data_IF_785395468028
#
_entry.id   IF_785395468028
#
_cell.length_a   1.000
_cell.length_b   1.000
_cell.length_c   1.000
_cell.angle_alpha   90.00
_cell.angle_beta   90.00
_cell.angle_gamma   90.00
#
_symmetry.space_group_name_H-M   'P 1'
#
loop_
_entity.id
_entity.type
_entity.pdbx_description
1 polymer ?
#
# COMPACT_ATOMS: atom_id res chain seq x y z
N UNK A 1 -21.02 14.17 3.86
CA UNK A 1 -20.15 14.61 4.14
C UNK A 1 -19.51 15.15 3.09
N UNK A 2 -18.44 16.39 2.49
CA UNK A 2 -18.40 17.30 2.07
C UNK A 2 -17.81 16.51 0.34
N UNK A 3 -18.40 16.37 -0.57
CA UNK A 3 -17.35 15.74 -1.67
C UNK A 3 -16.49 16.61 -2.04
N UNK A 4 -15.36 16.10 -2.75
CA UNK A 4 -13.95 16.53 -3.39
C UNK A 4 -12.93 16.55 -2.54
N UNK A 5 -12.58 17.27 -2.92
CA UNK A 5 -11.13 18.16 -2.24
C UNK A 5 -10.94 18.88 -1.01
N UNK A 6 -10.48 18.52 0.73
CA UNK A 6 -10.39 18.99 1.16
C UNK A 6 -8.90 19.12 2.07
N UNK A 7 -8.51 20.00 3.07
CA UNK A 7 -7.61 20.17 3.62
C UNK A 7 -7.68 20.35 5.12
N UNK A 8 -7.40 19.09 5.73
CA UNK A 8 -7.71 18.87 7.19
C UNK A 8 -6.19 19.37 8.07
N UNK A 9 -6.09 19.69 9.22
CA UNK A 9 -5.16 20.61 10.15
C UNK A 9 -5.19 19.57 10.82
N UNK A 10 -3.65 18.74 11.53
CA UNK A 10 -3.02 17.82 12.02
C UNK A 10 -3.11 18.72 13.45
N UNK A 11 -2.84 17.81 14.59
CA UNK A 11 -2.93 18.15 16.03
C UNK A 11 -2.20 19.32 16.15
N UNK A 12 -0.81 18.39 15.27
CA UNK A 12 0.36 19.19 15.24
C UNK A 12 0.72 20.43 14.40
N UNK A 13 -0.35 20.85 13.43
CA UNK A 13 0.10 22.10 12.85
C UNK A 13 -0.10 21.62 11.48
N UNK A 14 0.36 20.82 10.91
CA UNK A 14 0.89 20.39 9.20
C UNK A 14 -0.74 19.89 8.88
N UNK A 15 -0.73 20.17 7.42
CA UNK A 15 -1.96 20.25 6.99
C UNK A 15 -1.99 18.97 5.59
N UNK A 16 -3.13 18.08 5.83
CA UNK A 16 -3.36 17.14 4.44
C UNK A 16 -4.11 17.41 3.68
N UNK A 17 -3.84 16.82 2.48
CA UNK A 17 -4.63 17.24 1.61
C UNK A 17 -5.36 15.73 1.28
N UNK A 18 -7.44 15.66 1.56
CA UNK A 18 -7.66 14.89 1.08
C UNK A 18 -9.09 14.89 0.44
N UNK A 19 -9.29 13.31 -0.06
CA UNK A 19 -10.47 13.65 -1.45
C UNK A 19 -11.49 13.15 -0.53
N UNK A 20 -12.78 13.15 -1.28
CA UNK A 20 -14.18 12.42 -0.70
C UNK A 20 -14.81 12.05 -1.95
N UNK A 21 -14.95 10.84 -2.49
CA UNK A 21 -16.05 10.74 -3.46
C UNK A 21 -16.81 9.24 -3.35
N UNK A 22 -17.53 9.54 -4.27
CA UNK A 22 -18.73 8.76 -3.76
C UNK A 22 -20.21 8.77 -3.03
N UNK A 23 -21.49 8.49 -2.70
CA UNK A 23 -22.05 9.43 -1.59
C UNK A 23 -23.22 7.75 -1.15
N UNK A 24 -22.64 6.90 -0.84
CA UNK A 24 -22.75 5.54 -0.55
C UNK A 24 -22.44 5.71 1.06
N UNK A 25 -23.23 4.83 1.79
CA UNK A 25 -23.12 5.25 3.33
C UNK A 25 -22.10 3.99 3.89
N UNK A 26 -21.50 3.15 2.80
CA UNK A 26 -20.71 2.30 3.22
C UNK A 26 -19.19 3.03 2.97
N UNK A 27 -18.31 3.23 4.46
CA UNK A 27 -16.83 4.42 3.85
C UNK A 27 -15.61 3.54 3.92
N UNK A 28 -15.32 3.93 2.95
CA UNK A 28 -13.41 3.27 2.47
C UNK A 28 -12.97 4.34 2.95
N UNK A 29 -11.50 3.82 3.25
CA UNK A 29 -10.25 5.18 3.91
C UNK A 29 -9.61 3.94 2.98
N UNK A 30 -8.81 4.91 2.19
CA UNK A 30 -7.73 4.48 1.33
C UNK A 30 -6.17 5.02 1.70
N UNK A 31 -5.51 4.21 1.86
CA UNK A 31 -3.66 4.61 2.28
C UNK A 31 -3.04 4.37 0.50
N UNK A 32 -2.32 5.19 0.46
CA UNK A 32 -1.59 4.90 -0.60
C UNK A 32 0.05 4.05 -0.18
N UNK A 33 0.74 3.63 -1.22
CA UNK A 33 1.99 2.99 -1.16
C UNK A 33 2.96 3.86 -0.82
N UNK A 34 4.27 3.54 -0.93
CA UNK A 34 5.73 3.70 -0.76
C UNK A 34 6.36 3.61 0.14
N UNK A 35 6.50 4.15 1.18
CA UNK A 35 5.69 5.54 1.73
C UNK A 35 6.26 6.82 1.00
N UNK A 36 5.81 7.54 0.83
CA UNK A 36 5.61 9.23 0.19
C UNK A 36 5.20 8.59 -1.34
N UNK A 37 4.34 7.62 -1.37
CA UNK A 37 3.33 7.67 -2.91
C UNK A 37 2.67 9.06 -2.78
N UNK A 38 1.50 8.79 -3.52
CA UNK A 38 0.14 9.79 -3.72
C UNK A 38 -1.24 8.86 -3.90
N UNK A 39 -2.11 9.36 -3.20
CA UNK A 39 -3.38 9.20 -3.20
C UNK A 39 -3.66 8.64 -5.12
N UNK A 40 -3.35 9.08 -5.94
CA UNK A 40 -3.92 8.32 -7.05
C UNK A 40 -3.95 6.88 -7.56
N UNK A 41 -3.30 6.21 -6.95
CA UNK A 41 -3.49 4.34 -6.78
C UNK A 41 -5.14 4.48 -6.31
N UNK A 42 -6.07 5.05 -5.80
CA UNK A 42 -7.35 4.83 -5.33
C UNK A 42 -8.13 5.69 -6.12
N UNK A 43 -7.88 7.01 -7.14
CA UNK A 43 -8.98 7.72 -7.53
C UNK A 43 -9.89 7.33 -8.22
N UNK A 44 -9.92 5.87 -8.99
CA UNK A 44 -10.93 5.50 -9.72
C UNK A 44 -11.59 4.63 -8.86
N UNK A 45 -11.60 4.23 -7.56
CA UNK A 45 -12.21 3.26 -6.93
C UNK A 45 -13.56 3.68 -6.50
N UNK A 46 -13.96 4.76 -5.95
CA UNK A 46 -15.60 4.77 -5.75
C UNK A 46 -16.27 4.45 -7.52
N UNK A 47 -15.80 4.97 -8.32
CA UNK A 47 -16.23 4.70 -9.92
C UNK A 47 -16.01 3.52 -10.19
N UNK A 48 -15.14 2.41 -9.73
CA UNK A 48 -14.70 1.08 -9.92
C UNK A 48 -15.80 0.33 -9.39
N UNK A 49 -15.85 0.47 -7.80
CA UNK A 49 -16.87 -0.47 -6.92
C UNK A 49 -18.55 0.40 -7.53
N UNK A 50 -18.57 1.12 -7.98
CA UNK A 50 -20.25 2.14 -9.05
C UNK A 50 -20.42 0.81 -9.73
N UNK A 51 -19.50 0.11 -10.21
CA UNK A 51 -19.51 -0.40 -11.61
C UNK A 51 -19.76 -2.10 -11.27
N UNK A 52 -19.26 -2.32 -10.45
CA UNK A 52 -19.49 -3.50 -9.98
C UNK A 52 -21.00 -3.45 -8.62
N UNK A 53 -22.00 -2.78 -9.23
CA UNK A 53 -23.00 -2.00 -8.12
C UNK A 53 -22.98 -2.33 -6.87
N UNK A 54 -21.75 -1.95 -6.20
CA UNK A 54 -21.64 -0.95 -5.22
C UNK A 54 -21.18 0.44 -4.77
N UNK A 55 -22.44 0.93 -3.77
CA UNK A 55 -22.03 2.49 -3.86
C UNK A 55 -21.12 2.52 -2.13
N UNK A 56 -20.28 3.31 -2.58
CA UNK A 56 -19.34 3.76 -1.17
C UNK A 56 -19.22 4.87 -1.68
N UNK A 57 -18.41 5.37 -0.20
CA UNK A 57 -17.82 6.92 0.01
C UNK A 57 -16.93 6.28 0.13
N UNK A 58 -15.50 6.79 -0.79
CA UNK A 58 -14.45 6.41 -0.91
C UNK A 58 -13.81 7.88 -0.45
N UNK A 59 -12.54 7.62 0.65
CA UNK A 59 -11.74 8.80 0.90
C UNK A 59 -10.30 8.39 1.05
N UNK A 60 -9.92 9.32 0.51
CA UNK A 60 -7.90 9.13 -0.12
C UNK A 60 -7.43 10.31 1.05
N UNK A 61 -6.23 10.18 1.28
CA UNK A 61 -5.23 11.51 1.53
C UNK A 61 -3.61 11.28 1.59
N UNK A 62 -2.97 11.81 0.97
CA UNK A 62 -1.88 12.12 0.62
C UNK A 62 -0.82 12.07 2.29
N UNK A 63 -0.09 11.12 2.82
CA UNK A 63 0.68 11.61 3.72
C UNK A 63 1.48 12.46 4.21
N UNK A 64 1.52 12.55 5.07
CA UNK A 64 2.82 13.81 5.78
C UNK A 64 3.96 13.19 5.11
N UNK A 65 4.23 14.60 3.92
CA UNK A 65 5.51 14.46 3.49
C UNK A 65 5.17 13.88 1.99
N UNK A 66 3.78 13.36 1.76
CA UNK A 66 3.81 12.86 0.40
C UNK A 66 2.89 14.32 -0.56
N UNK A 67 3.25 14.48 -2.07
CA UNK A 67 2.45 15.34 -2.95
C UNK A 67 2.21 16.53 -2.73
N UNK A 68 0.67 16.37 -2.34
CA UNK A 68 -0.39 17.71 -2.20
C UNK A 68 -0.35 18.21 -0.36
N UNK A 69 0.26 17.06 0.59
CA UNK A 69 0.31 17.84 1.99
C UNK A 69 2.02 18.21 2.16
N UNK A 70 1.38 19.07 3.59
CA UNK A 70 2.71 19.95 3.99
C UNK A 70 3.72 18.77 3.97
N UNK A 71 5.31 19.24 3.51
CA UNK A 71 6.16 18.16 3.58
C UNK A 71 7.22 19.39 4.30
N UNK A 72 7.59 18.21 5.52
CA UNK A 72 8.53 18.95 6.77
C UNK A 72 9.98 18.90 5.84
N UNK A 73 10.73 19.95 6.77
CA UNK A 73 12.22 19.38 5.83
C UNK A 73 12.19 18.33 7.31
N UNK A 74 12.69 17.14 6.51
CA UNK A 74 13.14 16.03 6.63
C UNK A 74 14.51 15.88 7.25
N UNK A 75 16.04 16.94 6.51
CA UNK A 75 17.13 17.23 6.64
C UNK A 75 17.32 17.86 8.05
N UNK A 76 16.35 18.56 8.82
CA UNK A 76 16.41 18.64 10.25
C UNK A 76 16.18 17.10 11.23
N UNK A 77 17.38 16.77 11.62
CA UNK A 77 17.25 15.67 12.60
C UNK A 77 16.37 15.38 13.70
N UNK A 78 15.88 16.16 13.80
CA UNK A 78 14.48 16.24 15.31
C UNK A 78 13.07 16.09 14.26
N UNK A 79 13.31 16.45 12.92
CA UNK A 79 11.96 16.47 12.70
C UNK A 79 11.91 14.90 12.09
N UNK A 80 12.68 14.99 11.50
CA UNK A 80 12.65 13.19 11.12
C UNK A 80 12.72 11.91 11.72
N UNK A 81 13.62 11.82 12.98
CA UNK A 81 13.17 11.46 14.16
C UNK A 81 11.91 11.27 14.76
N UNK A 82 11.28 12.65 14.65
CA UNK A 82 9.87 12.52 15.76
C UNK A 82 8.69 11.95 14.06
N UNK A 83 9.11 12.24 12.78
CA UNK A 83 7.64 12.18 12.30
C UNK A 83 8.06 10.49 10.96
N UNK A 84 9.09 11.01 10.11
CA UNK A 84 9.83 9.34 9.99
C UNK A 84 9.79 8.02 10.71
N UNK A 85 8.48 7.41 11.43
CA UNK A 85 8.46 6.55 12.43
C UNK A 85 7.23 5.49 11.73
N UNK A 86 7.09 4.34 12.21
CA UNK A 86 5.80 3.93 12.14
C UNK A 86 4.72 4.00 12.88
N UNK A 87 4.70 4.78 14.03
CA UNK A 87 3.73 4.87 14.88
C UNK A 87 3.07 6.54 14.60
N UNK A 88 4.26 7.16 13.88
CA UNK A 88 3.63 8.29 13.33
C UNK A 88 2.90 8.43 12.62
N UNK A 89 2.92 7.34 11.82
CA UNK A 89 1.74 7.30 10.92
C UNK A 89 0.90 6.22 11.22
N UNK A 90 0.68 5.50 11.57
CA UNK A 90 -0.18 4.95 12.37
C UNK A 90 -1.31 6.23 12.94
N UNK A 91 -0.57 6.61 13.77
CA UNK A 91 -1.15 7.67 14.38
C UNK A 91 -1.84 8.51 13.60
N UNK A 92 -1.46 9.17 12.46
CA UNK A 92 -1.57 9.91 11.40
C UNK A 92 -3.59 9.76 10.65
N UNK A 93 -2.88 8.18 10.75
CA UNK A 93 -4.35 7.49 10.34
C UNK A 93 -5.50 7.80 10.70
N UNK A 94 -5.38 7.37 12.09
CA UNK A 94 -6.15 7.47 13.39
C UNK A 94 -6.53 9.12 13.56
N UNK A 95 -5.89 9.85 13.24
CA UNK A 95 -6.04 11.36 13.47
C UNK A 95 -7.04 11.54 11.82
N UNK A 96 -6.88 10.97 10.99
CA UNK A 96 -7.59 11.57 9.68
C UNK A 96 -8.72 11.11 9.76
N UNK A 97 -9.21 9.43 10.02
CA UNK A 97 -9.93 9.05 10.66
C UNK A 97 -11.38 9.86 11.27
N UNK A 98 -10.45 10.50 12.59
CA UNK A 98 -11.21 11.55 13.41
C UNK A 98 -11.93 12.69 12.66
N UNK A 99 -10.86 13.31 12.44
CA UNK A 99 -10.69 14.50 11.09
C UNK A 99 -12.15 14.22 10.36
N UNK A 100 -12.28 13.30 9.25
CA UNK A 100 -12.68 13.23 8.30
C UNK A 100 -14.69 12.61 9.56
N UNK A 101 -14.64 12.46 10.33
CA UNK A 101 -15.38 12.30 11.41
C UNK A 101 -16.13 10.41 10.87
N UNK A 102 -15.41 9.50 10.45
CA UNK A 102 -15.82 8.51 9.97
C UNK A 102 -15.29 7.50 10.85
N UNK A 103 -16.43 5.95 10.84
CA UNK A 103 -16.11 5.29 11.83
C UNK A 103 -17.36 3.64 11.66
N UNK A 104 -17.02 2.83 11.74
CA UNK A 104 -17.28 1.92 11.40
C UNK A 104 -17.23 1.81 9.75
N UNK A 105 -16.03 1.87 9.28
CA UNK A 105 -15.47 1.92 7.80
C UNK A 105 -14.81 0.65 7.59
N UNK A 106 -14.45 0.49 6.41
CA UNK A 106 -13.24 -0.19 5.80
C UNK A 106 -12.08 0.26 5.27
N UNK A 107 -10.91 -0.08 5.78
CA UNK A 107 -9.63 0.40 5.85
C UNK A 107 -8.94 -0.52 4.44
N UNK A 108 -8.39 0.19 3.87
CA UNK A 108 -7.32 -0.41 2.94
C UNK A 108 -6.09 0.05 2.12
N UNK A 109 -5.02 -0.67 2.04
CA UNK A 109 -4.06 0.17 1.73
C UNK A 109 -3.18 -0.61 1.16
N UNK A 110 -2.27 -0.26 0.10
CA UNK A 110 -1.57 -0.69 -0.82
C UNK A 110 -0.04 -0.77 -0.55
N UNK A 111 0.76 -1.91 -0.46
CA UNK A 111 2.54 -2.05 0.08
C UNK A 111 2.15 -1.13 1.58
N UNK A 112 3.21 -0.51 1.46
CA UNK A 112 3.09 0.51 2.74
C UNK A 112 2.46 0.60 3.49
N UNK A 113 1.23 1.31 2.75
CA UNK A 113 -0.08 0.97 3.11
C UNK A 113 -0.81 0.29 3.57
N UNK A 114 -0.92 -1.07 3.54
CA UNK A 114 -0.50 -2.73 3.79
C UNK A 114 0.14 -2.65 4.85
N UNK A 115 1.04 -2.27 5.17
CA UNK A 115 1.34 -2.55 6.59
C UNK A 115 0.80 -1.75 7.86
N UNK A 116 0.87 -0.36 7.02
CA UNK A 116 -0.41 0.48 8.32
C UNK A 116 -1.59 0.10 8.38
N UNK A 117 -2.20 -0.57 7.51
CA UNK A 117 -3.73 -1.40 7.89
C UNK A 117 -3.46 -2.55 8.53
N UNK A 118 -2.49 -3.11 8.40
CA UNK A 118 -2.00 -4.70 9.87
C UNK A 118 -1.85 -3.93 11.13
N UNK A 119 -0.93 -2.79 11.24
CA UNK A 119 -0.83 -2.25 12.33
C UNK A 119 -1.96 -1.67 12.99
N UNK A 120 -3.35 -0.97 12.16
CA UNK A 120 -4.14 -0.22 12.46
C UNK A 120 -5.44 -1.02 12.97
N UNK A 121 -5.26 -2.41 12.49
CA UNK A 121 -6.37 -3.31 12.59
C UNK A 121 -5.73 -3.90 14.03
N UNK A 122 -4.67 -4.04 14.19
CA UNK A 122 -3.91 -4.55 15.52
C UNK A 122 -4.25 -3.18 16.79
N UNK A 123 -3.83 -2.10 16.80
CA UNK A 123 -4.04 -1.00 17.63
C UNK A 123 -5.61 -0.42 17.90
N UNK A 124 -6.31 0.21 16.56
CA UNK A 124 -7.72 0.83 16.47
C UNK A 124 -8.84 -0.12 15.91
N UNK A 125 -8.80 -1.63 15.81
CA UNK A 125 -9.43 -2.32 15.02
C UNK A 125 -10.90 -2.26 15.47
N UNK A 126 -11.47 -1.91 16.41
CA UNK A 126 -12.62 -1.60 17.03
C UNK A 126 -12.92 -0.49 16.00
N UNK A 127 -12.64 0.30 15.60
CA UNK A 127 -12.90 1.44 14.79
C UNK A 127 -13.39 0.77 12.87
N UNK A 128 -13.02 -0.46 12.58
CA UNK A 128 -12.75 -1.25 11.61
C UNK A 128 -14.29 -2.13 10.96
N UNK A 129 -14.75 -2.09 9.88
CA UNK A 129 -15.88 -3.05 9.77
C UNK A 129 -14.80 -4.41 8.62
N UNK A 130 -13.64 -4.17 8.08
CA UNK A 130 -13.11 -4.85 7.38
C UNK A 130 -11.90 -4.03 7.12
N UNK A 131 -11.13 -4.98 6.92
CA UNK A 131 -9.29 -4.47 6.67
C UNK A 131 -9.27 -5.18 5.36
N UNK A 132 -8.60 -4.26 4.63
CA UNK A 132 -8.07 -4.85 2.90
C UNK A 132 -6.33 -4.42 2.98
N UNK A 133 -5.46 -5.98 2.81
CA UNK A 133 -3.89 -5.67 3.09
C UNK A 133 -3.99 -6.46 1.18
N UNK A 134 -3.83 -5.08 0.53
CA UNK A 134 -3.38 -5.09 -0.61
C UNK A 134 -1.91 -4.98 -0.94
N UNK A 135 -0.92 -6.13 -1.22
CA UNK A 135 0.27 -6.21 -1.62
C UNK A 135 0.87 -6.14 -0.59
N UNK A 136 1.04 -6.32 0.69
CA UNK A 136 2.39 -6.23 1.73
C UNK A 136 2.18 -7.24 2.33
N UNK A 137 3.41 -8.08 2.59
CA UNK A 137 3.00 -9.12 3.59
C UNK A 137 3.85 -8.91 4.72
N UNK A 138 3.33 -10.04 5.73
CA UNK A 138 3.51 -9.69 7.56
C UNK A 138 5.51 -9.63 7.68
N UNK A 139 6.18 -9.98 6.83
CA UNK A 139 7.33 -9.34 6.97
C UNK A 139 8.18 -8.82 6.26
N UNK A 140 9.64 -8.96 6.18
CA UNK A 140 10.36 -8.07 5.06
C UNK A 140 11.06 -9.25 4.88
N UNK A 141 11.58 -10.33 5.67
CA UNK A 141 12.76 -11.30 5.37
C UNK A 141 12.19 -12.01 4.03
N UNK A 142 11.02 -12.32 3.71
CA UNK A 142 10.32 -13.37 2.42
C UNK A 142 10.07 -12.23 1.92
N UNK A 143 9.66 -10.84 1.50
CA UNK A 143 9.87 -10.15 0.49
C UNK A 143 11.27 -10.38 0.13
N UNK A 144 12.39 -9.65 0.27
CA UNK A 144 13.94 -9.75 0.54
C UNK A 144 14.20 -11.12 -0.60
N UNK A 145 13.66 -12.03 -0.18
CA UNK A 145 13.71 -13.62 -0.59
C UNK A 145 13.26 -13.48 -1.98
N UNK A 146 12.13 -13.30 -2.00
CA UNK A 146 10.99 -12.77 -3.66
C UNK A 146 12.01 -11.81 -4.12
N UNK A 147 12.27 -10.92 -3.84
CA UNK A 147 12.71 -10.13 -4.92
C UNK A 147 14.01 -10.70 -5.50
N UNK A 148 14.78 -11.47 -5.27
CA UNK A 148 16.33 -12.06 -5.77
C UNK A 148 15.55 -13.36 -6.75
N UNK A 149 14.51 -14.18 -5.95
CA UNK A 149 13.96 -15.17 -7.06
C UNK A 149 13.53 -14.22 -8.48
N UNK A 150 12.63 -13.05 -8.32
CA UNK A 150 12.19 -12.25 -9.19
C UNK A 150 13.12 -11.65 -10.48
N UNK A 151 14.35 -11.35 -9.98
CA UNK A 151 15.76 -11.14 -10.28
C UNK A 151 16.64 -11.96 -11.54
N UNK A 152 16.19 -13.16 -10.84
CA UNK A 152 16.52 -14.32 -11.24
C UNK A 152 16.03 -14.94 -12.43
N UNK A 153 14.68 -14.95 -12.28
CA UNK A 153 13.62 -15.37 -13.52
C UNK A 153 13.43 -14.17 -14.63
N UNK A 154 13.68 -13.12 -14.18
CA UNK A 154 13.41 -11.74 -15.56
C UNK A 154 15.21 -11.51 -15.59
N UNK A 155 15.78 -11.65 -15.12
CA UNK A 155 17.67 -11.07 -15.39
C UNK A 155 18.29 -11.96 -15.95
N UNK A 156 19.44 -11.98 -16.70
CA UNK A 156 20.98 -12.74 -16.94
C UNK A 156 21.71 -12.83 -15.17
N UNK A 157 22.63 -13.64 -14.93
CA UNK A 157 22.95 -13.40 -14.08
C UNK A 157 24.41 -12.85 -14.14
N UNK A 158 24.62 -12.53 -15.26
CA UNK A 158 25.44 -10.79 -15.48
C UNK A 158 24.98 -9.45 -14.99
N UNK A 159 23.59 -9.57 -15.37
CA UNK A 159 22.94 -8.22 -15.02
C UNK A 159 22.74 -8.07 -13.40
N UNK A 160 22.41 -9.39 -12.62
CA UNK A 160 22.28 -9.17 -10.98
C UNK A 160 23.78 -9.34 -10.72
N UNK A 161 24.24 -9.83 -10.91
CA UNK A 161 26.21 -9.56 -10.63
C UNK A 161 25.93 -7.94 -10.52
N UNK A 162 26.00 -7.04 -12.31
CA UNK A 162 26.13 -6.10 -11.96
C UNK A 162 25.45 -4.91 -11.12
N UNK A 163 24.07 -5.15 -11.09
CA UNK A 163 23.40 -4.75 -10.17
C UNK A 163 23.60 -4.28 -8.44
N UNK A 164 24.10 -5.84 -8.10
CA UNK A 164 24.51 -5.62 -6.91
C UNK A 164 26.02 -5.54 -6.37
N UNK A 165 26.86 -4.90 -7.49
CA UNK A 165 27.78 -4.08 -7.48
C UNK A 165 27.67 -2.47 -7.44
N UNK A 166 26.47 -2.23 -8.21
CA UNK A 166 25.90 -0.97 -8.05
C UNK A 166 25.47 -0.34 -6.58
N UNK A 167 24.22 -1.32 -6.56
CA UNK A 167 23.79 -1.35 -5.10
C UNK A 167 24.76 -1.16 -3.72
N UNK A 168 26.56 -2.32 -3.91
CA UNK A 168 26.99 -1.96 -2.44
C UNK A 168 28.09 -0.90 -2.90
N UNK A 169 28.01 0.11 -3.86
CA UNK A 169 28.68 1.19 -3.97
C UNK A 169 27.38 2.55 -3.64
N UNK A 170 25.77 2.02 -3.92
CA UNK A 170 25.00 3.33 -3.68
C UNK A 170 25.05 4.10 -5.49
N UNK A 171 25.16 3.33 -5.82
CA UNK A 171 25.47 3.47 -7.93
C UNK A 171 23.83 3.32 -8.35
N UNK A 172 22.71 4.07 -7.76
CA UNK A 172 21.62 3.58 -8.41
C UNK A 172 21.16 4.48 -9.65
N UNK A 173 21.93 5.84 -10.08
CA UNK A 173 21.48 6.34 -11.25
C UNK A 173 22.16 6.62 -12.09
N UNK A 174 22.83 5.01 -12.51
CA UNK A 174 23.31 5.37 -13.98
C UNK A 174 22.29 4.35 -14.59
N UNK A 175 22.19 4.36 -16.31
CA UNK A 175 21.47 4.06 -17.23
C UNK A 175 21.41 2.09 -17.68
N UNK A 176 22.35 1.98 -16.86
CA UNK A 176 22.64 0.55 -17.39
C UNK A 176 21.61 -0.30 -16.31
N UNK A 177 21.77 0.36 -15.03
CA UNK A 177 21.07 -0.09 -13.68
C UNK A 177 19.72 0.29 -13.64
N UNK A 178 19.14 1.64 -14.00
CA UNK A 178 18.08 2.10 -14.22
C UNK A 178 17.25 0.86 -15.29
N UNK A 179 17.73 0.65 -16.56
CA UNK A 179 17.65 -0.19 -17.33
C UNK A 179 16.90 -1.47 -16.76
N UNK A 180 17.81 -2.08 -15.96
CA UNK A 180 17.50 -3.56 -15.44
C UNK A 180 16.08 -3.29 -14.26
N UNK A 181 16.48 -2.42 -13.42
CA UNK A 181 14.77 -1.79 -12.73
C UNK A 181 13.38 -1.66 -13.82
N UNK A 182 13.53 -1.12 -14.81
CA UNK A 182 12.49 -0.82 -15.66
C UNK A 182 12.17 -2.39 -16.25
N UNK A 183 12.85 -3.13 -16.46
CA UNK A 183 12.67 -4.64 -17.05
C UNK A 183 11.97 -5.36 -15.58
N UNK A 184 11.97 -5.17 -14.38
CA UNK A 184 11.74 -5.51 -13.32
C UNK A 184 10.01 -5.06 -13.02
N UNK A 185 9.91 -3.78 -13.38
CA UNK A 185 9.37 -2.76 -12.89
C UNK A 185 8.05 -3.53 -13.93
N UNK A 186 8.15 -3.33 -15.36
CA UNK A 186 7.58 -4.21 -16.24
C UNK A 186 6.33 -5.39 -15.99
N UNK A 187 7.60 -6.13 -15.68
CA UNK A 187 7.65 -7.73 -15.08
C UNK A 187 6.38 -7.67 -14.00
N UNK A 188 6.41 -7.09 -13.04
CA UNK A 188 6.01 -7.30 -11.95
C UNK A 188 5.41 -6.42 -10.47
N UNK A 189 5.52 -5.17 -11.33
CA UNK A 189 5.37 -3.72 -10.86
C UNK A 189 3.88 -3.46 -11.61
N UNK A 190 3.89 -2.45 -12.66
CA UNK A 190 3.06 -2.11 -13.53
C UNK A 190 3.22 -3.13 -14.89
N UNK A 191 2.45 -4.22 -14.65
CA UNK A 191 2.21 -4.88 -15.85
C UNK A 191 1.62 -4.66 -17.13
N UNK A 192 0.56 -3.69 -16.58
CA UNK A 192 -0.17 -2.68 -18.08
C UNK A 192 0.24 -1.67 -18.30
N UNK A 193 0.93 -1.88 -19.55
CA UNK A 193 1.68 -0.80 -20.79
C UNK A 193 1.12 0.17 -21.68
N UNK A 194 1.50 1.27 -21.69
CA UNK A 194 1.99 2.12 -20.67
C UNK A 194 1.28 2.04 -19.76
N UNK A 195 2.20 2.28 -17.99
CA UNK A 195 1.96 2.19 -16.88
C UNK A 195 0.97 3.93 -16.70
N UNK A 196 0.23 3.09 -16.06
CA UNK A 196 -1.16 4.36 -15.47
C UNK A 196 -0.72 5.28 -14.93
N UNK A 197 0.08 4.84 -13.75
CA UNK A 197 0.37 5.82 -12.80
C UNK A 197 2.26 6.25 -12.99
N UNK A 198 2.57 5.81 -14.31
CA UNK A 198 4.08 6.18 -14.76
C UNK A 198 4.87 7.37 -13.76
N UNK A 199 3.66 8.67 -13.75
CA UNK A 199 4.31 9.76 -13.20
C UNK A 199 4.54 9.50 -11.41
N UNK A 200 4.03 8.51 -11.09
CA UNK A 200 4.45 8.45 -9.46
C UNK A 200 5.62 8.14 -9.12
N UNK A 201 6.59 7.49 -9.96
CA UNK A 201 7.85 7.68 -9.69
C UNK A 201 8.79 9.16 -10.05
N UNK A 202 8.44 10.34 -10.44
CA UNK A 202 8.44 11.56 -10.43
C UNK A 202 8.13 12.24 -9.30
N UNK A 203 6.91 11.91 -8.87
CA UNK A 203 6.10 12.80 -8.06
C UNK A 203 6.22 11.90 -5.93
N UNK A 204 7.28 10.63 -6.13
CA UNK A 204 7.56 10.25 -5.42
C UNK A 204 8.38 11.06 -3.92
N UNK A 205 7.89 11.30 -3.02
CA UNK A 205 8.74 12.15 -1.85
C UNK A 205 9.55 11.28 -1.15
N UNK A 206 11.58 10.91 -2.16
CA UNK A 206 12.39 10.24 -1.62
C UNK A 206 12.88 10.55 -0.40
N UNK A 207 12.48 11.40 0.51
CA UNK A 207 13.30 12.05 1.91
C UNK A 207 12.10 10.92 2.17
N UNK A 208 11.12 10.43 2.19
CA UNK A 208 10.16 9.79 3.26
C UNK A 208 10.64 8.01 2.75
N UNK A 209 10.50 7.84 1.09
CA UNK A 209 10.96 6.67 0.39
C UNK A 209 11.90 5.96 0.99
N UNK A 210 13.14 6.61 0.49
CA UNK A 210 14.83 6.36 1.22
C UNK A 210 14.68 5.61 2.27
N UNK A 211 13.96 6.69 3.67
CA UNK A 211 13.90 5.85 5.13
C UNK A 211 13.51 4.90 5.40
N UNK A 212 12.81 4.27 5.14
CA UNK A 212 11.90 3.28 5.02
C UNK A 212 12.25 1.77 3.87
N UNK A 213 11.77 1.90 2.37
CA UNK A 213 12.10 1.54 1.63
C UNK A 213 13.75 1.07 1.38
N UNK A 214 14.34 2.14 0.49
CA UNK A 214 15.65 2.11 -0.06
C UNK A 214 15.37 3.08 -1.09
N UNK A 215 16.13 2.64 -2.23
CA UNK A 215 16.44 3.75 -3.35
C UNK A 215 15.05 2.93 -4.78
N UNK A 216 14.84 1.71 -4.65
CA UNK A 216 13.28 1.19 -5.03
C UNK A 216 12.63 0.21 -4.24
N UNK A 217 11.81 -0.37 -5.53
CA UNK A 217 11.07 -1.65 -4.87
C UNK A 217 11.89 -3.08 -4.69
N UNK A 218 13.15 -3.18 -5.40
CA UNK A 218 13.83 -4.27 -5.44
C UNK A 218 15.17 -4.37 -4.49
N UNK A 219 15.14 -2.96 -3.77
CA UNK A 219 15.96 -2.98 -2.60
C UNK A 219 15.73 -2.19 -1.11
N UNK A 220 15.77 -2.98 -0.17
CA UNK A 220 15.39 -2.96 0.89
C UNK A 220 16.30 -2.49 1.95
N UNK A 221 16.93 -1.27 2.14
CA UNK A 221 17.73 -0.80 3.17
C UNK A 221 17.33 -0.10 3.92
N UNK A 222 15.99 0.44 4.30
CA UNK A 222 15.70 1.02 4.89
C UNK A 222 15.23 0.75 6.09
N UNK A 223 14.32 0.99 7.20
CA UNK A 223 13.43 0.80 7.88
C UNK A 223 12.45 -0.30 8.16
N UNK A 224 12.17 -0.68 6.68
CA UNK A 224 11.04 -1.62 6.17
C UNK A 224 11.88 -2.86 6.84
N UNK A 225 13.39 -3.35 6.47
CA UNK A 225 14.01 -4.34 6.94
C UNK A 225 13.77 -4.79 7.93
N UNK A 226 13.43 -4.60 8.78
CA UNK A 226 13.20 -4.83 10.16
C UNK A 226 11.65 -4.98 10.44
N UNK A 227 10.80 -5.04 9.73
CA UNK A 227 9.46 -5.08 9.46
C UNK A 227 9.08 -6.41 9.70
N UNK A 228 8.49 -6.94 10.73
CA UNK A 228 8.10 -8.30 11.47
C UNK A 228 6.41 -8.21 12.19
N UNK A 229 5.40 -8.70 11.41
CA UNK A 229 3.92 -8.57 12.75
C UNK A 229 3.84 -10.06 12.08
N UNK A 230 4.61 -11.07 12.31
CA UNK A 230 3.98 -12.41 11.82
C UNK A 230 3.09 -13.30 13.45
N UNK A 231 4.17 -13.01 14.40
CA UNK A 231 3.10 -13.43 15.45
C UNK A 231 1.96 -12.80 15.86
N UNK A 232 1.87 -11.61 15.42
CA UNK A 232 0.78 -10.65 15.89
C UNK A 232 -0.30 -10.86 15.56
N UNK A 233 -0.25 -11.21 13.65
CA UNK A 233 -1.32 -10.68 12.75
C UNK A 233 -2.65 -12.05 12.84
N UNK A 234 -2.71 -12.55 13.75
CA UNK A 234 -3.46 -13.74 14.48
C UNK A 234 -4.03 -12.98 15.19
N UNK A 235 -3.99 -12.02 15.67
CA UNK A 235 -4.76 -11.13 16.71
C UNK A 235 -5.76 -9.48 15.97
N UNK A 236 -5.67 -9.88 14.29
CA UNK A 236 -6.74 -9.43 13.76
C UNK A 236 -8.06 -9.58 13.87
N UNK A 237 -9.14 -9.23 13.87
CA UNK A 237 -10.28 -10.15 14.53
C UNK A 237 -11.55 -9.40 13.77
N UNK A 238 -11.49 -8.65 12.88
CA UNK A 238 -12.30 -8.40 12.13
C UNK A 238 -12.24 -9.05 10.39
N UNK A 239 -13.06 -9.04 9.90
CA UNK A 239 -13.28 -9.33 8.39
C UNK A 239 -11.99 -8.75 7.45
N UNK A 240 -11.00 -9.51 7.11
CA UNK A 240 -10.02 -9.62 6.06
C UNK A 240 -9.76 -10.08 4.69
N UNK A 241 -10.05 -9.16 3.96
CA UNK A 241 -8.98 -9.29 2.70
C UNK A 241 -7.79 -9.39 2.31
N UNK A 242 -7.08 -10.16 1.90
CA UNK A 242 -5.92 -9.87 1.54
C UNK A 242 -5.85 -10.30 0.19
N UNK A 243 -5.34 -9.53 -0.29
CA UNK A 243 -5.04 -9.81 -1.91
C UNK A 243 -3.89 -9.24 -2.54
N UNK A 244 -3.37 -10.16 -3.57
CA UNK A 244 -1.99 -9.76 -4.26
C UNK A 244 -2.09 -9.99 -5.97
N UNK A 245 -1.14 -9.33 -6.58
CA UNK A 245 -1.17 -9.56 -8.04
C UNK A 245 -0.32 -11.20 -8.54
N UNK A 246 -0.47 -12.08 -9.46
CA UNK A 246 -0.45 -12.91 -9.81
C UNK A 246 1.26 -13.01 -10.01
N UNK A 247 2.32 -11.82 -10.32
CA UNK A 247 3.49 -11.88 -10.71
C UNK A 247 3.66 -10.65 -10.02
N UNK A 248 3.85 -11.03 -8.46
CA UNK A 248 3.83 -10.09 -7.47
C UNK A 248 5.39 -9.85 -7.07
N UNK A 249 6.08 -8.65 -6.32
CA UNK A 249 6.89 -8.69 -6.39
C UNK A 249 7.32 -9.49 -4.80
N UNK A 250 6.62 -9.48 -3.86
CA UNK A 250 6.53 -10.05 -2.45
C UNK A 250 5.72 -11.53 -2.44
N UNK A 251 5.83 -12.45 -1.82
CA UNK A 251 6.20 -13.84 -2.35
C UNK A 251 4.06 -13.89 -1.93
N UNK A 252 3.38 -15.12 -2.98
CA UNK A 252 2.19 -15.31 -2.60
C UNK A 252 1.91 -16.25 -1.71
N UNK A 253 2.70 -17.28 -1.35
CA UNK A 253 3.25 -18.26 -0.46
C UNK A 253 3.09 -17.48 0.92
N UNK A 254 3.35 -15.87 1.32
CA UNK A 254 3.34 -15.39 2.48
C UNK A 254 1.80 -14.79 2.50
N UNK A 255 1.24 -14.67 1.39
CA UNK A 255 -0.12 -13.83 1.25
C UNK A 255 -1.22 -15.03 1.55
N UNK A 256 -0.86 -16.25 1.15
CA UNK A 256 -1.51 -17.77 1.92
C UNK A 256 -1.60 -18.00 3.37
N UNK A 257 -0.19 -17.80 3.72
CA UNK A 257 -0.06 -18.15 4.88
C UNK A 257 -0.58 -16.89 5.67
N UNK A 258 -0.89 -15.63 5.65
CA UNK A 258 -1.14 -14.55 6.47
C UNK A 258 -2.85 -14.63 6.13
N UNK A 259 -3.50 -15.69 5.27
CA UNK A 259 -5.18 -15.79 5.64
C UNK A 259 -5.13 -16.49 6.14
N UNK A 260 -4.30 -17.60 6.18
CA UNK A 260 -4.71 -18.78 6.88
C UNK A 260 -4.68 -18.76 8.67
N UNK A 261 -3.81 -17.82 8.90
CA UNK A 261 -3.85 -17.43 10.19
C UNK A 261 -3.93 -16.16 11.25
N UNK A 262 -5.05 -15.11 10.03
CA UNK A 262 -5.83 -14.45 10.64
C UNK A 262 -7.23 -15.27 10.80
N UNK A 263 -7.72 -14.64 12.07
CA UNK A 263 -8.99 -15.90 12.24
C UNK A 263 -9.99 -15.99 11.22
N UNK A 264 -10.64 -14.32 10.34
CA UNK A 264 -11.81 -14.00 9.57
C UNK A 264 -10.81 -13.25 8.27
N UNK A 265 -10.06 -14.17 7.48
CA UNK A 265 -9.52 -13.43 6.38
C UNK A 265 -9.85 -14.68 5.18
N UNK A 266 -10.00 -14.05 3.82
CA UNK A 266 -9.70 -14.61 2.49
C UNK A 266 -8.94 -13.89 1.99
N UNK A 267 -8.10 -14.79 1.10
CA UNK A 267 -7.04 -14.39 0.22
C UNK A 267 -7.76 -14.18 -1.39
N UNK A 268 -7.37 -13.07 -1.97
CA UNK A 268 -7.67 -13.06 -3.13
C UNK A 268 -6.72 -12.77 -4.00
N UNK A 269 -6.58 -13.53 -5.56
CA UNK A 269 -5.18 -13.31 -6.58
C UNK A 269 -6.01 -12.49 -7.96
N UNK A 270 -5.45 -11.77 -8.28
CA UNK A 270 -5.42 -10.92 -9.59
C UNK A 270 -4.51 -11.85 -10.43
N UNK A 271 -5.82 -12.19 -11.71
CA UNK A 271 -4.49 -12.71 -12.91
C UNK A 271 -4.23 -11.23 -13.09
N UNK A 272 -2.57 -12.05 -14.26
CA UNK A 272 -1.69 -11.12 -14.58
C UNK A 272 -1.73 -9.37 -13.66
N UNK A 273 -1.90 -9.25 -12.67
CA UNK A 273 -1.20 -7.91 -11.98
C UNK A 273 -0.34 -8.79 -11.59
N UNK A 274 0.18 -7.33 -10.93
CA UNK A 274 1.62 -7.19 -10.53
C UNK A 274 1.59 -6.49 -9.22
N UNK A 275 2.43 -5.46 -8.73
CA UNK A 275 1.90 -5.09 -6.93
C UNK A 275 1.46 -4.05 -7.47
N UNK A 276 0.87 -3.55 -8.46
CA UNK A 276 -0.32 -2.30 -8.89
C UNK A 276 -1.46 -3.02 -9.29
N UNK A 277 -1.31 -4.58 -8.73
CA UNK A 277 -2.73 -5.19 -9.62
C UNK A 277 -4.28 -4.68 -10.08
N UNK A 278 -4.55 -3.25 -8.46
CA UNK A 278 -6.02 -2.96 -8.53
C UNK A 278 -6.19 -2.14 -10.16
N UNK A 279 -5.20 -1.50 -10.74
CA UNK A 279 -4.58 -0.88 -12.26
C UNK A 279 -3.95 -2.02 -13.36
N UNK A 280 -3.37 -3.01 -12.92
CA UNK A 280 -3.07 -3.86 -14.25
C UNK A 280 -4.10 -4.56 -14.68
N UNK A 281 -5.07 -5.17 -13.25
CA UNK A 281 -6.68 -5.98 -13.99
C UNK A 281 -7.55 -5.84 -12.63
N UNK A 282 -7.78 -4.44 -13.14
CA UNK A 282 -9.09 -3.59 -12.34
C UNK A 282 -10.71 -3.94 -12.06
N UNK A 283 -10.55 -5.14 -13.49
CA UNK A 283 -12.20 -5.36 -13.22
C UNK A 283 -11.94 -6.44 -12.59
N UNK A 284 -11.03 -7.40 -12.11
CA UNK A 284 -11.09 -8.69 -11.48
C UNK A 284 -10.77 -7.96 -9.92
N UNK A 285 -9.88 -7.21 -9.36
CA UNK A 285 -9.52 -6.20 -8.59
C UNK A 285 -10.91 -6.08 -7.78
N UNK A 286 -11.69 -5.04 -8.58
CA UNK A 286 -12.46 -4.10 -7.61
C UNK A 286 -13.72 -5.18 -7.95
N UNK A 287 -14.22 -6.55 -8.32
CA UNK A 287 -15.15 -7.40 -8.42
C UNK A 287 -14.95 -7.86 -7.05
N UNK A 288 -13.61 -8.60 -6.34
CA UNK A 288 -13.05 -9.11 -5.26
C UNK A 288 -13.59 -8.28 -4.26
N UNK A 289 -13.02 -7.12 -4.76
CA UNK A 289 -13.38 -6.17 -3.29
C UNK A 289 -14.44 -5.96 -3.26
N UNK A 290 -15.21 -6.26 -4.18
CA UNK A 290 -17.23 -5.40 -4.09
C UNK A 290 -17.57 -6.86 -3.40
N UNK A 291 -17.33 -8.04 -3.55
CA UNK A 291 -17.42 -9.14 -3.19
C UNK A 291 -17.48 -9.27 -1.57
N UNK A 292 -16.33 -9.44 -1.10
CA UNK A 292 -15.62 -9.24 0.05
C UNK A 292 -16.47 -8.10 0.90
N UNK A 293 -16.70 -6.64 0.55
CA UNK A 293 -17.52 -6.17 1.27
C UNK A 293 -19.05 -6.11 1.00
N UNK A 294 -19.75 -6.47 0.17
CA UNK A 294 -21.19 -7.39 0.28
C UNK A 294 -21.18 -8.27 1.15
N UNK A 295 -20.46 -9.45 1.54
CA UNK A 295 -20.20 -10.42 2.17
C UNK A 295 -20.20 -9.73 3.81
N UNK A 296 -19.79 -8.75 4.01
CA UNK A 296 -19.48 -8.49 5.72
C UNK A 296 -20.44 -7.78 5.46
N UNK A 297 -21.11 -6.68 4.64
CA UNK A 297 -22.29 -6.03 5.22
C UNK A 297 -23.55 -6.80 5.09
N UNK A 298 -23.31 -8.32 4.10
CA UNK A 298 -24.77 -8.86 4.71
C UNK A 298 -24.81 -10.28 5.81
N UNK A 299 -23.60 -10.21 5.93
CA UNK A 299 -22.95 -11.27 7.58
C UNK A 299 -22.75 -12.40 7.08
N UNK A 300 -22.58 -12.56 5.89
CA UNK A 300 -22.01 -13.81 5.29
C UNK A 300 -20.72 -13.76 5.13
N UNK A 301 -19.81 -13.68 5.57
CA UNK A 301 -18.60 -13.59 5.42
C UNK A 301 -18.08 -14.93 5.26
N UNK A 302 -18.42 -15.11 6.72
CA UNK A 302 -18.27 -16.42 7.32
C UNK A 302 -18.71 -17.71 6.68
N UNK A 303 -19.92 -17.36 5.78
CA UNK A 303 -20.07 -18.54 5.34
C UNK A 303 -19.52 -19.21 3.67
#
# INVERSE_FOLDING_TARGET
MKQGTTIITLDNGYHLWTNTQGTGDIHLLALHGGPGGTHEYWEDTAKQLKAQGLNVTVHTYDQLGSFYSDQPDYSDPKIAEKYLTYDYFLDEVEEVRTKLGIDHFYLIGQSWGGALVQMYALKYGEHLKGAIISSMTDNIDEYVVNINKVREEALPEEAITYMKECEAKNDYDNDRYQGYVDILNEGYVDRKQPAAISHLSSTMATDVYGVFQGDNEFVVTGKLKEWDVRDQIKNISMPTLVTFGEHETMPLATAKRMAEQIPHARLATTPNGGHHHMIDNAPVYYDHLATFIRDVESDNFDD
#
